data_IF_528173897884
#
_entry.id   IF_528173897884
#
_cell.length_a   1.000
_cell.length_b   1.000
_cell.length_c   1.000
_cell.angle_alpha   90.00
_cell.angle_beta   90.00
_cell.angle_gamma   90.00
#
_symmetry.space_group_name_H-M   'P 1'
#
loop_
_entity.id
_entity.type
_entity.pdbx_description
1 polymer ?
#
# COMPACT_ATOMS: atom_id res chain seq x y z
N UNK A 1 -15.94 17.87 -14.47
CA UNK A 1 -16.04 17.31 -12.87
C UNK A 1 -14.59 16.51 -12.55
N UNK A 2 -14.30 17.12 -11.45
CA UNK A 2 -13.26 16.72 -10.58
C UNK A 2 -13.31 15.35 -10.13
N UNK A 3 -13.06 14.13 -10.69
CA UNK A 3 -13.37 13.26 -9.25
C UNK A 3 -11.90 13.39 -8.21
N UNK A 4 -12.80 13.73 -7.73
CA UNK A 4 -12.24 13.95 -6.02
C UNK A 4 -11.79 12.24 -5.79
N UNK A 5 -10.77 11.71 -5.81
CA UNK A 5 -10.32 10.44 -5.20
C UNK A 5 -10.51 10.20 -3.28
N UNK A 6 -11.43 10.33 -2.86
CA UNK A 6 -11.21 10.25 -1.28
C UNK A 6 -10.49 9.21 -0.98
N UNK A 7 -8.95 9.21 -0.46
CA UNK A 7 -8.27 7.90 0.10
C UNK A 7 -8.75 8.82 1.36
N UNK A 8 -9.62 7.50 2.38
CA UNK A 8 -9.48 7.67 3.80
C UNK A 8 -8.32 6.93 4.26
N UNK A 9 -7.50 7.49 4.85
CA UNK A 9 -6.97 7.01 5.98
C UNK A 9 -7.36 6.39 7.04
N UNK A 10 -7.81 5.39 7.67
CA UNK A 10 -8.15 5.10 8.87
C UNK A 10 -6.92 4.50 9.69
N UNK A 11 -6.23 5.75 10.57
CA UNK A 11 -5.29 5.25 11.83
C UNK A 11 -6.09 4.39 12.49
N UNK A 12 -6.04 3.20 12.89
CA UNK A 12 -6.70 2.76 14.46
C UNK A 12 -5.18 3.24 15.28
N UNK A 13 -4.95 4.18 15.74
CA UNK A 13 -4.12 4.45 17.06
C UNK A 13 -5.10 3.79 18.64
N UNK A 14 -5.40 2.44 18.88
CA UNK A 14 -4.76 1.88 20.25
C UNK A 14 -3.69 1.72 21.06
N UNK A 15 -3.00 3.27 20.69
CA UNK A 15 -1.30 3.82 21.15
C UNK A 15 -1.22 3.15 22.67
N UNK A 16 -1.48 1.87 23.10
CA UNK A 16 -0.25 1.62 23.83
C UNK A 16 1.02 1.22 22.94
N UNK A 17 1.95 2.01 22.84
CA UNK A 17 2.97 1.55 21.91
C UNK A 17 3.68 1.23 23.06
N UNK A 18 4.39 -0.12 22.56
CA UNK A 18 5.47 -0.51 23.48
C UNK A 18 6.83 0.10 23.38
N UNK A 19 7.52 0.13 24.74
CA UNK A 19 8.77 0.87 25.25
C UNK A 19 9.78 0.95 23.82
N UNK A 20 9.74 -0.60 22.40
CA UNK A 20 10.47 -0.78 21.77
C UNK A 20 10.09 -0.32 20.34
N UNK A 21 8.68 0.25 20.57
CA UNK A 21 7.91 0.73 19.32
C UNK A 21 7.99 2.67 19.07
N UNK A 22 8.37 2.94 20.27
CA UNK A 22 8.46 4.18 20.95
C UNK A 22 10.19 4.31 20.74
N UNK A 23 10.97 3.50 20.14
CA UNK A 23 12.39 4.23 19.79
C UNK A 23 12.49 3.91 17.88
N UNK A 24 11.45 3.53 16.87
CA UNK A 24 10.85 3.28 16.08
C UNK A 24 10.15 4.46 15.29
N UNK A 25 10.26 5.59 16.17
CA UNK A 25 9.89 6.79 15.94
C UNK A 25 11.03 7.94 15.64
N UNK A 26 12.04 7.55 15.93
CA UNK A 26 13.29 8.06 15.03
C UNK A 26 13.44 8.70 14.05
N UNK A 27 12.50 9.57 13.54
CA UNK A 27 12.86 10.74 13.25
C UNK A 27 13.86 10.52 11.88
N UNK A 28 13.81 10.23 10.58
CA UNK A 28 15.17 10.14 9.65
C UNK A 28 14.87 11.72 9.99
N UNK A 29 15.99 11.87 10.21
CA UNK A 29 17.14 13.60 10.16
C UNK A 29 17.23 13.69 8.95
N UNK A 30 16.54 14.75 7.90
CA UNK A 30 16.99 15.48 6.94
C UNK A 30 17.56 16.33 7.31
N UNK A 31 18.79 16.34 6.48
CA UNK A 31 20.06 16.68 6.82
C UNK A 31 20.42 18.23 6.20
N UNK A 32 19.10 19.01 6.23
CA UNK A 32 18.74 20.09 5.61
C UNK A 32 17.59 21.02 6.05
N UNK A 33 17.10 20.38 7.79
CA UNK A 33 15.97 21.44 7.82
C UNK A 33 14.23 21.65 6.97
N UNK A 34 14.61 20.71 6.01
CA UNK A 34 13.01 20.72 5.07
C UNK A 34 12.06 20.24 5.89
N UNK A 35 10.77 20.21 5.21
CA UNK A 35 10.00 19.10 5.63
C UNK A 35 10.16 17.27 4.45
N UNK A 36 9.64 16.41 5.56
CA UNK A 36 9.95 15.21 3.97
C UNK A 36 8.42 15.05 3.45
N UNK A 37 8.41 14.74 2.48
CA UNK A 37 7.24 14.81 1.41
C UNK A 37 6.84 13.21 1.15
N UNK A 38 6.00 12.95 1.73
CA UNK A 38 5.05 11.52 1.20
C UNK A 38 4.20 10.98 0.25
N UNK A 39 4.55 10.89 -0.86
CA UNK A 39 3.27 10.39 -1.65
C UNK A 39 2.48 9.07 -1.15
N UNK A 40 1.29 8.74 -0.48
CA UNK A 40 0.93 8.13 0.31
C UNK A 40 -0.22 6.93 -0.58
N UNK A 41 -0.08 6.97 -2.16
CA UNK A 41 -0.87 6.56 -2.83
C UNK A 41 -0.27 6.52 -4.07
N UNK A 42 0.73 5.61 -4.44
CA UNK A 42 1.29 5.13 -5.74
C UNK A 42 1.37 3.54 -6.01
N UNK A 43 1.17 3.42 -7.68
CA UNK A 43 0.98 1.63 -7.67
C UNK A 43 2.68 1.42 -8.99
N UNK A 44 2.94 0.31 -8.76
CA UNK A 44 3.56 0.01 -10.04
C UNK A 44 3.56 -0.68 -9.98
N UNK A 45 4.44 -1.75 -10.92
CA UNK A 45 3.91 -3.48 -11.55
C UNK A 45 4.91 -4.04 -12.44
N UNK A 46 5.38 -5.25 -12.37
CA UNK A 46 6.66 -5.71 -12.74
C UNK A 46 6.24 -5.43 -14.50
N UNK A 47 7.69 -5.17 -15.09
CA UNK A 47 7.50 -4.47 -16.47
C UNK A 47 7.03 -4.70 -17.62
N UNK A 48 7.30 -6.59 -17.19
CA UNK A 48 6.13 -7.21 -18.24
C UNK A 48 4.49 -7.19 -18.25
N UNK A 49 4.16 -6.69 -16.97
CA UNK A 49 2.65 -6.43 -16.81
C UNK A 49 2.55 -4.84 -16.83
N UNK A 50 3.47 -3.91 -16.91
CA UNK A 50 3.38 -2.48 -16.90
C UNK A 50 2.29 -1.95 -17.47
N UNK A 51 2.62 -2.01 -18.85
CA UNK A 51 1.57 -1.26 -20.12
C UNK A 51 0.00 -1.81 -20.17
N UNK A 52 0.17 -3.21 -20.02
CA UNK A 52 -1.12 -3.88 -19.90
C UNK A 52 -2.23 -3.10 -18.17
N UNK A 53 -1.38 -3.26 -17.28
CA UNK A 53 -2.05 -2.93 -16.02
C UNK A 53 -2.35 -1.43 -16.20
N UNK A 54 -1.37 -1.01 -16.68
CA UNK A 54 -1.70 0.83 -16.59
C UNK A 54 -2.74 0.69 -17.25
N UNK A 55 -3.09 0.45 -18.42
CA UNK A 55 -3.76 0.53 -19.44
C UNK A 55 -5.42 -0.29 -19.17
N UNK A 56 -5.05 -0.96 -18.60
CA UNK A 56 -6.29 -1.56 -18.02
C UNK A 56 -6.99 -0.32 -16.87
N UNK A 57 -6.28 -0.29 -16.19
CA UNK A 57 -6.80 1.04 -15.05
C UNK A 57 -7.27 2.43 -15.59
N UNK A 58 -6.18 2.87 -16.84
CA UNK A 58 -6.41 3.81 -17.22
C UNK A 58 -8.31 3.80 -17.84
N UNK A 59 -8.06 2.72 -18.68
CA UNK A 59 -9.32 2.69 -19.18
C UNK A 59 -10.54 2.62 -18.40
N UNK A 60 -10.36 1.32 -17.03
CA UNK A 60 -11.75 0.93 -16.50
C UNK A 60 -12.14 2.77 -15.46
N UNK A 61 -10.66 3.35 -15.26
CA UNK A 61 -11.28 4.56 -14.21
C UNK A 61 -11.55 5.83 -15.29
N UNK A 62 -11.37 5.64 -16.50
CA UNK A 62 -11.90 7.01 -17.33
C UNK A 62 -10.53 8.17 -16.79
N UNK A 63 -9.39 7.43 -16.51
CA UNK A 63 -8.46 8.34 -16.07
C UNK A 63 -7.17 8.42 -17.43
N UNK A 64 -6.68 9.56 -17.27
CA UNK A 64 -4.82 9.68 -18.35
C UNK A 64 -3.54 9.31 -17.27
N UNK A 65 -2.89 7.95 -17.59
CA UNK A 65 -1.48 8.12 -16.96
C UNK A 65 -0.68 8.95 -17.31
N UNK A 66 0.32 9.14 -16.34
CA UNK A 66 1.11 10.49 -16.23
C UNK A 66 2.19 9.36 -16.24
N UNK A 67 2.56 8.37 -15.94
CA UNK A 67 3.50 7.29 -15.87
C UNK A 67 3.29 6.05 -16.77
N UNK A 68 4.26 5.00 -16.74
CA UNK A 68 4.44 3.93 -17.37
C UNK A 68 3.93 2.46 -16.29
N UNK A 69 3.34 3.00 -15.28
CA UNK A 69 3.45 1.88 -14.29
C UNK A 69 4.65 0.99 -13.33
N UNK A 70 6.21 1.83 -14.06
CA UNK A 70 7.36 1.31 -13.59
C UNK A 70 7.78 1.73 -12.95
N UNK A 71 8.57 1.18 -11.50
CA UNK A 71 9.27 1.54 -10.70
C UNK A 71 10.86 2.86 -11.08
N UNK A 72 11.31 2.42 -12.11
CA UNK A 72 12.07 3.57 -12.75
C UNK A 72 11.88 5.25 -12.78
N UNK A 73 10.12 4.81 -13.50
CA UNK A 73 9.70 6.09 -13.86
C UNK A 73 8.85 7.01 -13.05
N UNK A 74 8.37 5.92 -11.73
CA UNK A 74 8.18 6.37 -10.41
C UNK A 74 9.28 7.39 -9.95
N UNK A 75 10.08 6.29 -9.41
CA UNK A 75 11.24 6.92 -8.76
C UNK A 75 12.17 7.96 -9.52
N UNK A 76 12.30 7.98 -10.83
CA UNK A 76 12.54 9.51 -11.34
C UNK A 76 11.50 10.85 -11.13
N UNK A 77 10.50 10.46 -11.06
CA UNK A 77 9.10 11.30 -11.14
C UNK A 77 9.22 12.05 -9.47
N UNK A 78 9.36 10.90 -8.33
CA UNK A 78 9.98 11.39 -7.15
C UNK A 78 11.15 12.42 -6.81
N UNK A 79 12.22 11.97 -7.49
CA UNK A 79 13.46 12.90 -8.09
C UNK A 79 12.95 14.02 -8.49
N UNK A 80 12.48 14.35 -9.30
CA UNK A 80 11.70 15.64 -10.25
C UNK A 80 10.75 16.19 -8.84
N UNK A 81 9.86 15.76 -8.37
CA UNK A 81 9.20 16.28 -7.91
C UNK A 81 9.39 16.73 -6.53
N UNK A 82 10.93 16.51 -6.19
CA UNK A 82 11.07 16.75 -4.28
C UNK A 82 10.71 15.73 -3.17
N UNK A 83 9.82 14.36 -3.64
CA UNK A 83 8.82 13.42 -2.93
C UNK A 83 10.29 12.50 -2.07
N UNK A 84 10.22 12.39 -1.32
CA UNK A 84 11.08 11.56 -0.53
C UNK A 84 10.83 10.13 0.13
N UNK A 85 9.36 10.13 -0.12
CA UNK A 85 9.04 8.52 0.03
C UNK A 85 7.86 8.06 -0.76
N UNK A 86 7.71 7.16 -1.44
CA UNK A 86 6.00 6.61 -1.99
C UNK A 86 5.84 5.34 -1.90
N UNK A 87 4.53 5.32 -1.64
CA UNK A 87 4.02 4.49 -1.02
C UNK A 87 2.99 3.15 -2.00
N UNK A 88 3.69 1.88 -2.02
CA UNK A 88 3.32 1.28 -3.14
C UNK A 88 2.10 0.56 -2.35
N UNK A 89 0.83 0.52 -2.86
CA UNK A 89 -0.63 0.03 -2.61
C UNK A 89 -0.86 -1.10 -3.31
N UNK A 90 -0.10 -2.14 -3.57
CA UNK A 90 -0.64 -3.27 -4.67
C UNK A 90 -1.93 -4.06 -3.83
N UNK A 91 -2.35 -4.72 -4.57
CA UNK A 91 -4.10 -5.24 -4.17
C UNK A 91 -4.17 -6.37 -4.92
N UNK A 92 -4.24 -7.57 -4.06
CA UNK A 92 -4.54 -8.81 -4.70
C UNK A 92 -5.94 -8.72 -4.65
N UNK A 93 -6.52 -9.27 -5.98
CA UNK A 93 -7.44 -8.98 -6.67
C UNK A 93 -8.42 -10.35 -6.36
N UNK A 94 -7.43 -11.26 -5.95
CA UNK A 94 -8.12 -12.77 -5.67
C UNK A 94 -7.52 -13.46 -4.59
N UNK A 95 -7.35 -14.62 -3.75
CA UNK A 95 -6.99 -14.82 -2.57
C UNK A 95 -5.77 -15.31 -2.76
N UNK A 96 -5.54 -16.19 -3.93
CA UNK A 96 -4.05 -16.86 -4.42
C UNK A 96 -3.36 -15.80 -4.93
N UNK A 97 -3.21 -14.64 -4.88
CA UNK A 97 -2.14 -13.69 -5.77
C UNK A 97 -1.53 -12.96 -4.15
N UNK A 98 -2.24 -13.14 -2.91
CA UNK A 98 -1.47 -12.58 -1.91
C UNK A 98 -0.14 -13.32 -1.86
N UNK A 99 0.60 -14.31 -1.82
CA UNK A 99 1.99 -14.45 -1.55
C UNK A 99 2.84 -14.21 -2.43
N UNK A 100 2.47 -13.95 -3.93
CA UNK A 100 3.38 -13.68 -5.30
C UNK A 100 3.58 -12.21 -4.52
N UNK A 101 2.47 -11.35 -4.61
CA UNK A 101 2.18 -10.09 -4.18
C UNK A 101 3.43 -9.56 -2.92
N UNK A 102 3.07 -10.57 -2.32
CA UNK A 102 3.76 -9.84 -0.88
C UNK A 102 5.24 -9.86 -0.92
N UNK A 103 5.61 -11.34 -1.67
CA UNK A 103 6.79 -11.64 -1.76
C UNK A 103 7.95 -10.38 -2.97
N UNK A 104 7.22 -9.91 -4.02
CA UNK A 104 7.20 -8.94 -4.50
C UNK A 104 7.60 -7.51 -3.80
N UNK A 105 6.33 -7.70 -2.46
CA UNK A 105 6.44 -6.29 -1.73
C UNK A 105 7.80 -6.35 -1.07
N UNK A 106 8.09 -6.92 -0.41
CA UNK A 106 9.30 -7.67 0.61
C UNK A 106 10.75 -7.24 0.01
N UNK A 107 10.76 -7.56 -1.30
CA UNK A 107 11.67 -7.21 -1.98
C UNK A 107 12.00 -5.71 -2.28
N UNK A 108 10.76 -4.96 -2.52
CA UNK A 108 10.47 -3.47 -2.32
C UNK A 108 11.45 -2.45 -1.43
N UNK A 109 11.15 -3.41 -0.08
CA UNK A 109 10.55 -3.49 1.35
C UNK A 109 12.51 -3.27 1.47
N UNK A 110 13.17 -3.93 0.97
CA UNK A 110 14.56 -4.37 1.54
C UNK A 110 15.35 -3.18 0.92
N UNK A 111 15.20 -2.44 0.11
CA UNK A 111 15.59 -1.67 -1.09
C UNK A 111 15.44 -0.04 -0.52
N UNK A 112 14.06 -0.08 0.33
CA UNK A 112 13.29 1.02 0.49
C UNK A 112 14.21 2.40 1.01
N UNK A 113 15.48 2.25 1.58
CA UNK A 113 16.27 3.25 2.05
C UNK A 113 16.65 3.89 1.40
N UNK A 114 17.29 3.45 -0.02
CA UNK A 114 17.85 3.63 -0.83
C UNK A 114 16.85 4.19 -2.32
N UNK A 115 15.96 3.74 -2.49
CA UNK A 115 14.91 3.86 -3.30
C UNK A 115 13.68 5.00 -2.99
N UNK A 116 13.59 4.95 -1.61
CA UNK A 116 12.31 5.78 -0.75
C UNK A 116 11.01 5.16 -1.54
N UNK A 117 10.95 3.60 -1.97
CA UNK A 117 9.88 3.49 -2.09
C UNK A 117 9.35 2.28 -0.46
N UNK A 118 8.54 1.94 -0.43
CA UNK A 118 7.71 1.89 0.73
C UNK A 118 6.66 1.01 0.15
N UNK A 119 6.68 -0.55 0.06
CA UNK A 119 5.25 -1.52 -0.27
C UNK A 119 4.26 -1.74 1.13
N UNK A 120 3.34 -1.69 0.92
CA UNK A 120 1.97 -2.37 1.43
C UNK A 120 2.12 -3.41 1.37
N UNK A 121 1.68 -4.11 1.96
CA UNK A 121 0.93 -5.75 1.96
C UNK A 121 -0.06 -6.03 1.45
N UNK A 122 -0.61 -6.93 0.60
CA UNK A 122 -1.65 -7.25 -0.16
C UNK A 122 -2.40 -8.31 0.62
N UNK A 123 -3.72 -8.48 1.43
CA UNK A 123 -4.65 -9.40 1.41
C UNK A 123 -6.06 -9.93 1.19
N UNK A 124 -6.49 -10.44 0.65
CA UNK A 124 -8.21 -10.45 0.38
C UNK A 124 -8.85 -11.10 1.35
N UNK A 125 -9.94 -10.52 1.76
CA UNK A 125 -10.82 -10.66 2.75
C UNK A 125 -11.26 -11.87 2.70
N UNK A 126 -11.51 -12.87 1.57
CA UNK A 126 -11.70 -14.42 0.89
C UNK A 126 -10.42 -15.35 1.49
N UNK A 127 -9.40 -14.77 2.41
CA UNK A 127 -7.98 -15.78 2.34
C UNK A 127 -8.57 -16.46 3.93
N UNK A 128 -8.57 -17.85 3.76
CA UNK A 128 -9.11 -18.39 5.07
C UNK A 128 -7.99 -18.03 5.99
N UNK A 129 -6.48 -18.10 5.27
CA UNK A 129 -5.51 -18.15 5.97
C UNK A 129 -4.87 -16.49 6.08
N UNK A 130 -5.88 -15.69 5.91
CA UNK A 130 -5.20 -14.48 6.04
C UNK A 130 -4.65 -13.36 7.84
N UNK A 131 -4.84 -14.83 8.76
CA UNK A 131 -4.05 -14.59 10.03
C UNK A 131 -2.52 -15.06 9.79
N UNK A 132 -2.38 -15.82 8.89
CA UNK A 132 -0.89 -16.30 8.74
C UNK A 132 -0.21 -15.31 8.32
N UNK A 133 -0.91 -14.92 6.72
CA UNK A 133 -0.47 -13.85 6.10
C UNK A 133 -0.30 -12.31 6.75
N UNK A 134 -1.23 -11.54 7.55
CA UNK A 134 -0.98 -10.70 8.05
C UNK A 134 0.31 -10.80 9.44
N UNK A 135 0.43 -11.96 10.18
CA UNK A 135 1.25 -12.03 10.89
C UNK A 135 2.71 -12.31 10.09
N UNK A 136 2.94 -12.82 9.24
CA UNK A 136 4.13 -12.70 7.90
C UNK A 136 4.52 -11.37 7.94
N UNK A 137 3.26 -10.66 7.00
CA UNK A 137 3.78 -9.26 6.65
C UNK A 137 4.10 -8.39 8.11
N UNK A 138 3.51 -8.89 9.29
CA UNK A 138 4.24 -8.07 10.50
C UNK A 138 5.64 -8.37 11.05
N UNK A 139 5.93 -10.11 10.81
CA UNK A 139 7.14 -10.19 11.09
C UNK A 139 8.10 -9.95 10.29
N UNK A 140 8.01 -9.20 8.90
CA UNK A 140 8.82 -8.94 7.97
C UNK A 140 8.76 -7.47 7.78
N UNK A 141 8.26 -6.61 8.97
CA UNK A 141 8.46 -5.39 8.92
C UNK A 141 7.49 -4.34 8.17
N UNK A 142 6.16 -4.97 7.54
CA UNK A 142 5.30 -4.16 6.52
C UNK A 142 5.02 -3.07 7.67
N UNK A 143 4.33 -2.40 6.59
CA UNK A 143 3.68 -1.08 7.54
C UNK A 143 2.61 -1.24 7.60
N UNK A 144 1.82 -1.92 6.53
CA UNK A 144 0.39 -1.34 6.71
C UNK A 144 0.18 -2.66 5.26
N UNK A 145 -1.37 -2.60 5.12
CA UNK A 145 -2.14 -3.47 4.30
C UNK A 145 -3.09 -2.79 3.57
N UNK A 146 -2.97 -2.72 1.70
CA UNK A 146 -4.12 -1.86 0.78
C UNK A 146 -5.44 -2.95 0.60
N UNK A 147 -6.64 -2.33 0.82
CA UNK A 147 -8.16 -3.14 0.87
C UNK A 147 -8.21 -2.44 -0.31
N UNK A 148 -9.20 -2.78 -1.46
CA UNK A 148 -9.67 -2.56 -2.49
C UNK A 148 -11.06 -3.20 -2.83
N UNK A 149 -11.96 -2.84 -2.34
CA UNK A 149 -13.37 -3.13 -1.99
C UNK A 149 -13.95 -3.94 -3.18
N UNK A 150 -14.00 -2.93 -4.21
CA UNK A 150 -14.41 -2.67 -5.69
C UNK A 150 -13.61 -4.08 -6.47
N UNK A 151 -12.44 -4.10 -6.41
CA UNK A 151 -11.61 -4.71 -7.05
C UNK A 151 -11.11 -6.22 -6.72
N UNK A 152 -11.84 -6.57 -4.97
CA UNK A 152 -11.76 -7.62 -4.11
C UNK A 152 -12.89 -7.93 -4.43
N UNK A 153 -14.11 -7.35 -4.57
CA UNK A 153 -15.65 -7.75 -5.13
C UNK A 153 -16.30 -8.16 -3.36
N UNK A 154 -15.55 -7.47 -2.72
CA UNK A 154 -16.18 -7.49 -1.27
C UNK A 154 -17.15 -6.33 -0.33
N UNK A 155 -17.14 -6.32 0.19
CA UNK A 155 -17.62 -5.01 0.85
C UNK A 155 -17.12 -5.05 2.36
N UNK A 156 -17.02 -3.43 2.71
CA UNK A 156 -15.98 -3.35 3.98
C UNK A 156 -16.18 -3.56 5.12
N UNK A 157 -18.29 -3.57 4.88
CA UNK A 157 -18.59 -4.45 6.45
C UNK A 157 -19.06 -5.58 6.34
N UNK A 158 -18.54 -6.74 5.58
CA UNK A 158 -18.56 -7.70 5.43
C UNK A 158 -18.20 -8.55 6.89
N UNK A 159 -18.53 -9.50 7.53
CA UNK A 159 -17.35 -10.23 8.49
C UNK A 159 -15.97 -10.44 8.24
N UNK A 160 -16.30 -10.90 6.85
CA UNK A 160 -14.80 -11.12 6.95
C UNK A 160 -13.55 -9.86 6.33
N UNK A 161 -14.25 -9.06 5.99
CA UNK A 161 -13.11 -7.98 6.04
C UNK A 161 -12.97 -7.27 7.21
N UNK A 162 -14.22 -7.40 8.32
CA UNK A 162 -14.05 -6.83 9.79
C UNK A 162 -13.47 -7.27 10.58
N UNK A 163 -13.15 -8.77 10.35
CA UNK A 163 -11.96 -9.89 10.81
C UNK A 163 -10.44 -9.44 10.23
N UNK A 164 -10.31 -9.06 9.16
CA UNK A 164 -9.00 -8.60 9.04
C UNK A 164 -8.52 -7.92 9.02
N UNK A 165 -9.95 -6.65 9.06
CA UNK A 165 -9.35 -5.41 9.50
C UNK A 165 -8.50 -4.93 11.25
N UNK A 166 -9.84 -5.98 12.02
CA UNK A 166 -9.40 -6.18 13.32
C UNK A 166 -7.89 -6.62 13.81
N UNK A 167 -7.95 -8.10 12.99
CA UNK A 167 -6.50 -8.66 13.14
C UNK A 167 -5.64 -7.58 12.62
N UNK A 168 -5.36 -7.43 11.60
CA UNK A 168 -4.79 -5.98 11.24
C UNK A 168 -4.12 -4.81 12.12
N UNK A 169 -5.19 -4.39 12.35
CA UNK A 169 -5.12 -3.40 13.67
C UNK A 169 -4.53 -3.67 15.25
N UNK A 170 -4.94 -5.28 15.40
CA UNK A 170 -3.98 -5.66 16.74
C UNK A 170 -2.27 -5.74 16.24
N UNK A 171 -2.18 -6.36 15.37
CA UNK A 171 -0.93 -5.98 14.99
C UNK A 171 -0.15 -4.73 14.22
N UNK A 172 -0.83 -3.44 14.60
CA UNK A 172 -0.64 -2.13 14.56
C UNK A 172 -0.38 -2.14 13.11
N UNK A 173 -0.75 -2.93 12.18
CA UNK A 173 -0.70 -2.91 10.61
C UNK A 173 -1.57 -1.51 10.32
N UNK A 174 -1.12 -0.70 9.33
CA UNK A 174 -1.56 0.42 8.71
C UNK A 174 -2.62 0.13 7.63
N UNK A 175 -4.15 0.37 7.95
CA UNK A 175 -5.10 -0.04 6.73
C UNK A 175 -5.35 0.79 5.96
N UNK A 176 -5.19 0.92 4.44
CA UNK A 176 -5.40 1.88 3.42
C UNK A 176 -6.76 1.14 2.65
N UNK A 177 -7.53 1.92 2.66
CA UNK A 177 -8.73 1.27 2.04
C UNK A 177 -9.02 2.25 0.94
N UNK A 178 -9.69 1.79 -0.33
CA UNK A 178 -10.04 2.14 -1.54
C UNK A 178 -11.45 2.68 -1.26
N UNK A 179 -12.26 4.29 -0.98
CA UNK A 179 -12.98 4.29 -1.03
C UNK A 179 -13.68 5.57 -1.70
N UNK A 180 -14.21 4.45 -3.26
CA UNK A 180 -15.11 4.80 -4.43
C UNK A 180 -15.51 3.94 -5.43
N UNK A 181 -15.85 4.22 -6.39
CA UNK A 181 -16.33 3.77 -7.42
C UNK A 181 -15.38 3.80 -8.41
N UNK A 182 -15.07 2.67 -8.75
CA UNK A 182 -13.91 2.04 -10.07
C UNK A 182 -15.32 2.38 -11.07
N UNK A 183 -15.11 3.17 -11.98
CA UNK A 183 -16.01 3.18 -13.21
C UNK A 183 -15.82 2.48 -14.21
#
# INVERSE_FOLDING_TARGET
IHHVQMVIIYVVTDMRLSPTQQQMTAVYPHSQGGFMIIDFHTHTFPDELADRAVGTLAHSGGIHNYLDGRVHSLTDSMKKAGIDYSVLLPVATKPNQCDTINTLALKTNETSKTTGLISFGAVHPACENFREILNWLSKNGFKGIKLHPVFQKTNIDDMQSLRLIEYASALGLIILIHAGFAV
#
